data_IF_421594463627
#
_entry.id   IF_421594463627
#
_cell.length_a   1.000
_cell.length_b   1.000
_cell.length_c   1.000
_cell.angle_alpha   90.00
_cell.angle_beta   90.00
_cell.angle_gamma   90.00
#
_symmetry.space_group_name_H-M   'P 1'
#
loop_
_entity.id
_entity.type
_entity.pdbx_description
1 polymer ?
#
# COMPACT_ATOMS: atom_id res chain seq x y z
N UNK A 1 9.06 -56.47 19.86
CA UNK A 1 8.48 -55.84 18.92
C UNK A 1 9.33 -55.05 18.49
N UNK A 2 10.05 -54.53 17.44
CA UNK A 2 11.32 -53.73 17.52
C UNK A 2 10.28 -52.19 16.59
N UNK A 3 10.61 -50.88 16.95
CA UNK A 3 10.31 -49.77 16.58
C UNK A 3 11.44 -49.97 14.82
N UNK A 4 10.23 -49.35 14.06
CA UNK A 4 10.77 -49.77 13.12
C UNK A 4 12.02 -47.68 12.28
N UNK A 5 12.71 -47.98 11.79
CA UNK A 5 13.88 -47.12 11.60
C UNK A 5 13.26 -45.46 10.74
N UNK A 6 13.12 -44.27 11.55
CA UNK A 6 13.16 -43.13 10.51
C UNK A 6 13.38 -43.02 9.38
N UNK A 7 12.58 -42.49 7.97
CA UNK A 7 12.68 -42.31 7.01
C UNK A 7 13.77 -41.17 7.21
N UNK A 8 15.01 -41.37 5.56
CA UNK A 8 15.90 -40.64 5.83
C UNK A 8 15.79 -39.53 4.74
N UNK A 9 16.05 -38.49 5.64
CA UNK A 9 16.10 -37.30 4.81
C UNK A 9 16.73 -36.73 4.19
N UNK A 10 16.91 -38.10 2.62
CA UNK A 10 17.61 -37.13 1.09
C UNK A 10 16.75 -36.80 0.51
N UNK A 11 16.01 -35.82 0.80
CA UNK A 11 15.07 -34.72 0.07
C UNK A 11 14.83 -33.71 -0.25
N UNK A 12 15.71 -32.84 0.86
CA UNK A 12 15.45 -31.61 1.40
C UNK A 12 16.95 -30.64 0.63
N UNK A 13 17.60 -31.33 0.64
CA UNK A 13 18.98 -30.61 -0.23
C UNK A 13 18.86 -29.66 -1.78
N UNK A 14 18.46 -29.89 -2.35
CA UNK A 14 17.98 -29.13 -3.73
C UNK A 14 17.03 -28.16 -3.37
N UNK A 15 15.97 -27.92 -2.32
CA UNK A 15 15.14 -26.72 -2.13
C UNK A 15 16.20 -25.88 -1.83
N UNK A 16 16.87 -26.06 -1.01
CA UNK A 16 17.63 -25.12 0.09
C UNK A 16 18.82 -24.59 -0.66
N UNK A 17 19.24 -25.11 -2.01
CA UNK A 17 20.40 -24.20 -3.06
C UNK A 17 19.13 -23.52 -3.86
N UNK A 18 18.45 -23.81 -3.98
CA UNK A 18 17.43 -23.09 -4.78
C UNK A 18 16.78 -21.60 -3.70
N UNK A 19 17.15 -21.56 -2.45
CA UNK A 19 16.41 -20.53 -1.96
C UNK A 19 17.79 -20.04 -2.26
N UNK A 20 18.93 -20.54 -1.12
CA UNK A 20 20.00 -19.40 -1.44
C UNK A 20 20.65 -19.24 -3.30
N UNK A 21 20.22 -19.46 -4.27
CA UNK A 21 20.62 -19.14 -5.66
C UNK A 21 19.71 -18.03 -5.75
N UNK A 22 18.30 -17.85 -5.60
CA UNK A 22 17.38 -16.72 -5.57
C UNK A 22 17.96 -15.62 -4.54
N UNK A 23 18.21 -15.74 -3.56
CA UNK A 23 18.99 -14.70 -2.74
C UNK A 23 20.18 -14.07 -3.23
N UNK A 24 20.82 -14.92 -3.62
CA UNK A 24 22.48 -14.30 -4.40
C UNK A 24 21.92 -13.43 -5.72
N UNK A 25 21.18 -13.98 -6.06
CA UNK A 25 20.68 -13.47 -7.88
C UNK A 25 19.91 -12.09 -7.31
N UNK A 26 18.89 -11.66 -6.01
CA UNK A 26 18.51 -10.61 -5.57
C UNK A 26 19.83 -9.63 -5.15
N UNK A 27 20.95 -10.19 -4.83
CA UNK A 27 21.91 -9.63 -4.21
C UNK A 27 23.05 -8.74 -5.59
N UNK A 28 22.85 -9.89 -6.84
CA UNK A 28 23.77 -9.41 -7.97
C UNK A 28 23.06 -8.37 -8.65
N UNK A 29 21.57 -8.09 -8.19
CA UNK A 29 20.83 -7.00 -9.11
C UNK A 29 22.00 -5.54 -9.09
N UNK A 30 22.27 -5.37 -10.43
CA UNK A 30 22.80 -4.06 -10.33
C UNK A 30 22.63 -2.53 -9.30
N UNK A 31 22.78 -2.69 -8.21
CA UNK A 31 22.79 -1.61 -7.06
C UNK A 31 23.23 0.03 -7.80
N UNK A 32 22.40 1.00 -8.43
CA UNK A 32 22.77 1.54 -8.93
C UNK A 32 24.09 2.29 -7.75
N UNK A 33 25.09 2.64 -7.64
CA UNK A 33 26.08 2.75 -6.69
C UNK A 33 25.89 4.60 -6.16
N UNK A 34 24.66 4.83 -6.28
CA UNK A 34 24.70 6.26 -5.73
C UNK A 34 25.25 6.30 -4.23
N UNK A 35 25.95 7.38 -4.28
CA UNK A 35 26.54 7.34 -2.89
C UNK A 35 25.63 7.90 -1.52
N UNK A 36 25.21 7.46 -1.10
CA UNK A 36 23.82 7.76 -0.02
C UNK A 36 24.33 9.68 0.37
N UNK A 37 23.17 10.57 0.80
CA UNK A 37 23.11 11.98 1.06
C UNK A 37 24.74 11.69 2.35
N UNK A 38 24.75 11.29 3.15
CA UNK A 38 25.58 11.21 4.46
C UNK A 38 26.97 10.87 4.03
N UNK A 39 27.34 10.02 2.95
CA UNK A 39 28.81 10.18 2.24
C UNK A 39 28.75 11.43 1.14
N UNK A 40 28.34 11.56 0.37
CA UNK A 40 28.38 12.85 -0.36
C UNK A 40 28.88 13.86 0.45
N UNK A 41 28.14 14.18 1.54
CA UNK A 41 28.27 15.51 2.55
C UNK A 41 29.99 14.97 3.66
N UNK A 42 30.17 14.20 3.54
CA UNK A 42 31.45 13.59 4.35
C UNK A 42 32.67 13.73 3.21
N UNK A 43 31.89 13.38 2.18
CA UNK A 43 32.95 13.62 1.12
C UNK A 43 33.70 15.11 0.94
N UNK A 44 32.28 15.85 0.91
CA UNK A 44 32.37 17.47 0.63
C UNK A 44 33.02 18.15 1.92
N UNK A 45 32.49 17.81 3.14
CA UNK A 45 33.41 18.27 4.15
C UNK A 45 34.85 17.92 4.20
N UNK A 46 35.16 16.42 4.09
CA UNK A 46 36.68 15.81 3.65
C UNK A 46 37.96 17.06 2.35
N UNK A 47 36.93 16.97 1.65
CA UNK A 47 37.05 18.33 0.23
C UNK A 47 37.62 19.81 0.84
N UNK A 48 36.79 19.97 1.78
CA UNK A 48 36.53 21.35 2.23
C UNK A 48 37.81 21.42 2.88
N UNK A 49 37.54 20.81 4.05
CA UNK A 49 39.61 20.36 4.82
C UNK A 49 40.38 20.55 4.62
N UNK A 50 40.41 19.69 3.06
CA UNK A 50 41.62 20.01 1.98
C UNK A 50 42.27 21.03 1.45
N UNK A 51 40.60 22.13 1.06
CA UNK A 51 41.09 22.69 0.48
C UNK A 51 41.84 24.03 1.50
N UNK A 52 41.19 24.11 2.83
CA UNK A 52 41.81 25.28 3.74
C UNK A 52 42.76 24.55 4.26
N UNK A 53 43.58 23.44 4.55
CA UNK A 53 44.97 23.22 4.41
C UNK A 53 46.21 23.33 3.55
N UNK A 54 45.34 23.24 2.22
CA UNK A 54 46.62 23.04 1.19
C UNK A 54 46.68 24.70 0.56
N UNK A 55 46.07 25.64 1.39
CA UNK A 55 46.17 26.61 0.84
C UNK A 55 45.58 27.46 -0.24
N UNK A 56 44.34 26.72 -0.84
CA UNK A 56 43.77 26.89 -2.61
C UNK A 56 42.94 28.22 -2.19
N UNK A 57 42.89 28.86 -3.71
CA UNK A 57 42.00 29.61 -3.76
C UNK A 57 40.39 30.04 -3.06
N UNK A 58 40.59 31.24 -2.64
CA UNK A 58 39.50 31.51 -1.67
C UNK A 58 37.97 31.24 -2.40
N UNK A 59 38.01 31.42 -3.77
CA UNK A 59 36.74 31.13 -4.55
C UNK A 59 36.34 29.69 -4.38
N UNK A 60 37.38 28.52 -4.52
CA UNK A 60 37.39 26.84 -4.62
C UNK A 60 36.99 26.58 -2.99
N UNK A 61 37.11 27.43 -2.18
CA UNK A 61 37.06 27.03 -0.84
C UNK A 61 35.48 28.08 -0.84
N UNK A 62 34.75 29.39 -1.10
CA UNK A 62 33.69 29.51 -0.86
C UNK A 62 32.41 28.40 -1.89
N UNK A 63 32.74 28.13 -2.97
CA UNK A 63 32.48 27.13 -3.17
C UNK A 63 32.04 25.79 -2.93
N UNK A 64 33.06 25.01 -2.28
CA UNK A 64 33.11 23.93 -1.09
C UNK A 64 32.02 24.35 -0.27
N UNK A 65 32.21 25.48 0.57
CA UNK A 65 31.28 25.56 1.87
C UNK A 65 29.43 25.87 0.97
N UNK A 66 29.51 26.46 0.13
CA UNK A 66 27.99 26.15 -0.54
C UNK A 66 27.41 25.07 -0.63
N UNK A 67 28.62 23.99 -1.59
CA UNK A 67 27.96 22.38 -1.60
C UNK A 67 28.06 21.77 -0.69
N UNK A 68 28.98 22.41 0.15
CA UNK A 68 28.45 21.51 2.29
C UNK A 68 27.03 21.85 2.79
N UNK A 69 26.55 23.17 2.25
CA UNK A 69 25.66 23.78 2.79
C UNK A 69 24.64 23.11 2.43
N UNK A 70 24.42 22.96 0.92
CA UNK A 70 23.08 22.76 -0.07
C UNK A 70 23.05 21.10 0.25
N UNK A 71 24.41 20.36 0.28
CA UNK A 71 24.31 18.51 1.26
C UNK A 71 23.72 18.75 2.29
N UNK A 72 23.90 19.72 2.94
CA UNK A 72 23.14 19.81 4.52
C UNK A 72 22.13 19.78 4.42
N UNK A 73 21.27 20.33 3.58
CA UNK A 73 19.87 20.49 3.55
C UNK A 73 18.99 19.46 2.88
N UNK A 74 19.81 18.77 1.91
CA UNK A 74 19.26 17.44 1.46
C UNK A 74 19.38 16.91 2.38
N UNK A 75 20.90 16.22 3.32
CA UNK A 75 20.72 15.51 4.43
C UNK A 75 19.03 15.55 5.33
N UNK A 76 18.99 17.00 5.55
CA UNK A 76 18.12 17.21 6.79
C UNK A 76 16.82 17.04 6.55
N UNK A 77 16.15 17.24 4.84
CA UNK A 77 14.83 17.02 4.28
C UNK A 77 14.62 15.69 4.48
N UNK A 78 15.96 14.90 3.98
CA UNK A 78 15.64 13.44 3.60
C UNK A 78 15.42 12.64 5.12
N UNK A 79 16.40 12.84 6.26
CA UNK A 79 16.35 12.51 7.46
C UNK A 79 14.57 13.01 7.70
N UNK A 80 13.95 13.99 7.73
CA UNK A 80 12.39 14.29 7.97
C UNK A 80 11.82 13.49 7.05
N UNK A 81 11.88 13.10 6.08
CA UNK A 81 11.55 11.99 5.14
C UNK A 81 11.39 10.60 5.89
N UNK A 82 12.73 10.56 5.92
CA UNK A 82 12.81 8.85 6.77
C UNK A 82 12.14 8.62 7.93
N UNK A 83 12.18 9.88 8.88
CA UNK A 83 12.12 9.53 10.20
C UNK A 83 10.45 9.02 9.68
N UNK A 84 9.61 10.14 9.30
CA UNK A 84 7.96 10.24 8.46
C UNK A 84 7.38 8.46 8.10
N UNK A 85 8.31 8.32 7.63
CA UNK A 85 8.55 6.43 6.38
C UNK A 85 8.57 5.52 7.39
N UNK A 86 9.75 5.78 8.70
CA UNK A 86 10.09 4.99 9.55
C UNK A 86 8.63 4.78 10.74
N UNK A 87 8.33 5.93 10.53
CA UNK A 87 6.82 5.96 11.87
C UNK A 87 6.20 5.30 11.24
N UNK A 88 5.68 5.47 9.84
CA UNK A 88 4.59 4.61 9.34
C UNK A 88 4.74 3.18 9.22
N UNK A 89 5.78 2.47 9.14
CA UNK A 89 6.39 1.42 8.48
C UNK A 89 5.89 0.85 10.00
N UNK A 90 6.39 1.48 11.24
CA UNK A 90 5.89 1.37 12.46
C UNK A 90 4.27 0.80 12.92
N UNK A 91 3.92 1.97 12.61
CA UNK A 91 2.32 1.72 12.94
C UNK A 91 1.76 1.07 12.14
N UNK A 92 2.02 0.65 10.43
CA UNK A 92 1.69 0.05 9.83
C UNK A 92 1.78 -1.77 9.90
N UNK A 93 2.95 -2.07 10.78
CA UNK A 93 3.24 -3.31 11.25
C UNK A 93 2.33 -3.33 12.57
N UNK A 94 2.64 -2.41 13.69
CA UNK A 94 1.84 -2.66 15.44
C UNK A 94 0.23 -2.87 15.11
N UNK A 95 -0.50 -1.88 13.94
CA UNK A 95 -1.89 -2.04 14.03
C UNK A 95 -2.40 -2.50 12.57
N UNK A 96 -1.48 -3.50 12.22
CA UNK A 96 -1.89 -4.22 10.81
C UNK A 96 -3.36 -5.11 11.36
N UNK A 97 -2.86 -5.94 12.29
CA UNK A 97 -3.83 -6.77 12.91
C UNK A 97 -4.94 -6.40 13.54
N UNK A 98 -4.92 -5.19 14.10
CA UNK A 98 -6.09 -4.57 14.64
C UNK A 98 -6.59 -3.99 13.67
N UNK A 99 -6.15 -3.68 12.75
CA UNK A 99 -7.43 -3.03 11.34
C UNK A 99 -7.47 -3.91 11.17
N UNK A 100 -7.12 -5.22 10.44
CA UNK A 100 -7.48 -6.17 10.01
C UNK A 100 -8.92 -6.99 10.27
N UNK A 101 -8.38 -7.43 12.22
CA UNK A 101 -9.84 -7.63 12.35
C UNK A 101 -11.61 -6.34 12.56
N UNK A 102 -10.95 -5.63 12.91
CA UNK A 102 -11.90 -4.28 12.88
C UNK A 102 -12.42 -4.05 11.39
N UNK A 103 -12.00 -4.17 10.41
CA UNK A 103 -12.36 -4.39 9.33
C UNK A 103 -13.03 -5.19 8.68
N UNK A 104 -12.44 -6.59 9.36
CA UNK A 104 -13.67 -7.76 9.03
C UNK A 104 -14.88 -7.63 9.79
N UNK A 105 -14.84 -7.33 11.02
CA UNK A 105 -16.14 -6.57 11.83
C UNK A 105 -16.63 -6.24 11.26
N UNK A 106 -16.97 -4.83 11.01
CA UNK A 106 -17.15 -3.42 9.89
C UNK A 106 -18.47 -4.58 8.90
N UNK A 107 -17.22 -5.49 7.71
CA UNK A 107 -17.80 -6.12 6.76
C UNK A 107 -18.57 -6.83 6.89
N UNK A 108 -18.61 -7.49 8.30
CA UNK A 108 -19.90 -8.84 8.57
C UNK A 108 -20.57 -8.47 9.10
N UNK A 109 -20.55 -7.07 10.13
CA UNK A 109 -22.15 -6.34 10.27
C UNK A 109 -22.45 -5.79 8.94
N UNK A 110 -21.85 -5.34 7.94
CA UNK A 110 -22.47 -4.49 6.61
C UNK A 110 -22.97 -5.62 5.98
N UNK A 111 -22.51 -7.28 5.64
CA UNK A 111 -23.20 -7.95 4.89
C UNK A 111 -24.64 -8.57 6.01
N UNK A 112 -24.58 -8.93 7.20
CA UNK A 112 -26.17 -9.29 7.91
C UNK A 112 -26.88 -7.81 7.78
N UNK A 113 -26.43 -6.84 8.02
CA UNK A 113 -27.50 -5.66 7.83
C UNK A 113 -27.66 -5.73 6.52
N UNK A 114 -27.53 -5.58 5.47
CA UNK A 114 -27.93 -6.14 3.91
C UNK A 114 -28.52 -7.36 3.56
N UNK A 115 -28.29 -8.38 4.45
CA UNK A 115 -28.98 -9.12 4.28
C UNK A 115 -30.53 -9.12 5.14
N UNK A 116 -30.65 -8.52 6.35
CA UNK A 116 -31.92 -8.32 7.13
C UNK A 116 -32.48 -6.95 6.27
N UNK A 117 -32.09 -6.10 5.27
CA UNK A 117 -33.12 -5.24 4.35
C UNK A 117 -32.90 -5.90 3.10
N UNK A 118 -33.03 -7.06 3.10
CA UNK A 118 -33.56 -7.57 1.76
C UNK A 118 -34.53 -8.71 1.85
N UNK A 119 -34.84 -8.79 3.59
CA UNK A 119 -35.99 -9.87 4.08
C UNK A 119 -37.10 -9.35 3.95
N UNK A 120 -38.18 -9.79 4.10
CA UNK A 120 -39.88 -9.21 3.86
C UNK A 120 -39.83 -7.84 5.02
N UNK A 121 -39.51 -7.84 6.23
CA UNK A 121 -39.53 -6.98 7.25
C UNK A 121 -38.06 -5.92 7.87
N UNK A 122 -37.97 -4.84 6.60
CA UNK A 122 -36.54 -4.17 6.58
C UNK A 122 -36.32 -3.84 8.37
N UNK A 123 -35.51 -3.22 8.57
CA UNK A 123 -35.33 -2.88 9.97
C UNK A 123 -35.67 -0.65 9.22
N UNK A 124 -36.69 0.05 10.07
CA UNK A 124 -36.47 1.30 9.52
C UNK A 124 -35.63 2.05 9.74
N UNK A 125 -34.21 1.84 10.64
CA UNK A 125 -33.66 2.50 10.99
C UNK A 125 -32.36 1.66 10.32
N UNK A 126 -32.45 1.18 8.90
CA UNK A 126 -31.38 0.35 8.29
C UNK A 126 -30.55 0.96 7.46
N UNK A 127 -30.92 2.42 7.11
CA UNK A 127 -30.53 2.75 5.66
C UNK A 127 -29.15 3.98 6.93
N UNK A 128 -29.65 4.36 8.16
CA UNK A 128 -28.76 5.03 9.01
C UNK A 128 -27.76 4.16 9.11
N UNK A 129 -27.63 2.70 9.56
CA UNK A 129 -26.81 2.28 10.38
C UNK A 129 -26.18 1.51 9.14
N UNK A 130 -26.47 1.31 7.82
CA UNK A 130 -25.43 1.59 6.47
C UNK A 130 -24.78 2.34 6.47
N UNK A 131 -25.16 3.94 6.59
CA UNK A 131 -24.36 4.98 6.40
C UNK A 131 -23.05 5.03 7.47
N UNK A 132 -23.83 4.47 8.32
CA UNK A 132 -22.81 4.27 10.08
C UNK A 132 -21.23 3.29 10.15
N UNK A 133 -22.08 1.79 9.10
CA UNK A 133 -20.74 1.00 8.71
C UNK A 133 -20.33 1.72 7.77
N UNK A 134 -20.93 2.64 6.71
CA UNK A 134 -19.75 2.64 5.59
C UNK A 134 -18.25 3.81 6.24
N UNK A 135 -19.22 4.85 6.77
CA UNK A 135 -18.54 5.92 7.34
C UNK A 135 -17.34 4.65 8.49
N UNK A 136 -16.98 3.55 9.19
CA UNK A 136 -16.54 2.94 9.76
C UNK A 136 -15.64 2.49 8.89
N UNK A 137 -15.98 1.38 7.58
CA UNK A 137 -15.08 1.13 6.43
C UNK A 137 -14.16 1.73 6.07
N UNK A 138 -14.64 3.29 5.98
CA UNK A 138 -13.77 4.37 5.65
C UNK A 138 -12.87 4.56 6.42
N UNK A 139 -13.08 4.99 7.80
CA UNK A 139 -12.23 5.00 9.27
C UNK A 139 -11.17 3.61 8.51
N UNK A 140 -11.49 2.92 8.88
CA UNK A 140 -10.35 1.18 9.21
C UNK A 140 -9.73 1.76 7.93
N UNK A 141 -10.28 1.80 6.83
CA UNK A 141 -9.46 1.67 5.68
C UNK A 141 -8.28 2.80 5.26
N UNK A 142 -8.72 4.12 5.56
CA UNK A 142 -8.02 5.10 5.45
C UNK A 142 -7.76 5.87 6.22
N UNK A 143 -6.98 5.14 7.20
CA UNK A 143 -6.62 6.03 8.45
C UNK A 143 -5.10 6.17 8.62
N UNK A 144 -4.94 7.73 8.78
CA UNK A 144 -3.82 8.43 8.49
C UNK A 144 -2.49 7.47 9.46
N UNK A 145 -1.62 6.95 8.70
CA UNK A 145 -0.38 6.55 8.86
C UNK A 145 0.22 7.01 9.54
N UNK A 146 0.57 8.32 9.75
CA UNK A 146 1.24 8.74 11.05
C UNK A 146 0.84 9.14 12.57
N UNK A 147 0.19 8.56 12.33
CA UNK A 147 -0.64 8.27 13.52
C UNK A 147 -1.15 7.18 14.29
N UNK A 148 -0.98 7.19 16.25
CA UNK A 148 -1.66 5.74 16.23
C UNK A 148 -2.82 5.87 16.71
N UNK A 149 -3.17 4.33 15.72
CA UNK A 149 -5.07 3.73 15.76
C UNK A 149 -5.26 4.06 16.90
N UNK A 150 -6.82 4.66 16.91
CA UNK A 150 -7.68 4.54 17.50
C UNK A 150 -8.82 3.55 17.54
N UNK A 151 -8.76 1.98 18.06
CA UNK A 151 -9.85 1.47 17.67
C UNK A 151 -11.10 1.25 18.02
N UNK A 152 -12.22 1.14 17.27
CA UNK A 152 -13.76 1.31 17.21
C UNK A 152 -14.52 0.35 18.13
N UNK A 153 -13.92 -1.09 18.12
CA UNK A 153 -14.61 -1.81 19.40
C UNK A 153 -13.48 -2.50 20.26
N UNK A 154 -13.16 -1.75 20.83
CA UNK A 154 -12.25 -2.31 22.47
C UNK A 154 -13.18 -2.97 23.05
N UNK A 155 -12.84 -4.18 23.76
CA UNK A 155 -13.48 -4.74 24.95
C UNK A 155 -13.78 -3.81 26.13
N UNK A 156 -12.42 -3.15 26.42
CA UNK A 156 -12.84 -2.50 27.89
C UNK A 156 -13.14 -0.98 27.51
N UNK A 157 -14.66 -0.51 28.30
CA UNK A 157 -15.46 0.47 28.09
C UNK A 157 -14.31 1.93 28.66
N UNK A 158 -13.34 2.01 28.14
CA UNK A 158 -12.15 3.43 28.49
C UNK A 158 -12.60 3.81 27.06
N UNK A 159 -13.59 4.61 26.88
CA UNK A 159 -13.91 6.04 26.23
C UNK A 159 -13.37 6.84 26.90
N UNK A 160 -12.46 7.65 26.73
CA UNK A 160 -11.77 8.31 27.25
C UNK A 160 -12.40 9.23 26.75
N UNK A 161 -12.50 11.15 26.87
CA UNK A 161 -13.10 12.03 26.43
C UNK A 161 -12.11 12.45 25.38
N UNK A 162 -10.39 11.83 25.59
CA UNK A 162 -9.16 12.48 24.94
C UNK A 162 -9.31 11.24 24.48
N UNK A 163 -9.48 10.19 24.19
CA UNK A 163 -9.77 9.11 23.06
C UNK A 163 -11.05 9.18 21.60
N UNK A 164 -12.05 9.76 22.42
CA UNK A 164 -13.05 10.12 21.73
C UNK A 164 -12.34 11.23 20.36
N UNK A 165 -11.81 12.41 21.28
CA UNK A 165 -11.29 13.75 19.92
C UNK A 165 -10.40 13.33 19.43
N UNK A 166 -9.88 12.14 19.71
CA UNK A 166 -8.64 12.31 18.59
C UNK A 166 -9.01 11.57 17.73
N UNK A 167 -10.64 10.00 17.77
CA UNK A 167 -10.90 9.51 16.58
C UNK A 167 -11.97 10.27 15.89
N UNK A 168 -12.25 11.05 16.41
CA UNK A 168 -13.32 12.00 15.76
C UNK A 168 -12.36 12.99 14.97
N UNK A 169 -11.35 13.20 15.11
CA UNK A 169 -10.13 14.00 14.18
C UNK A 169 -9.62 12.96 13.35
N UNK A 170 -9.55 11.85 14.23
CA UNK A 170 -9.17 10.82 12.45
C UNK A 170 -10.01 10.52 11.73
N UNK A 171 -11.64 11.03 12.21
CA UNK A 171 -12.50 10.09 11.06
C UNK A 171 -12.66 11.65 10.19
N UNK A 172 -12.33 12.52 10.56
CA UNK A 172 -12.48 13.91 9.64
C UNK A 172 -11.21 13.75 8.46
N UNK A 173 -10.34 12.76 9.06
CA UNK A 173 -9.04 12.95 7.95
C UNK A 173 -8.96 12.13 7.36
N UNK A 174 -9.96 10.79 7.71
CA UNK A 174 -10.15 9.40 7.13
C UNK A 174 -11.15 9.67 6.17
N UNK A 175 -12.45 10.70 5.91
CA UNK A 175 -12.81 10.96 5.50
C UNK A 175 -12.71 11.62 4.08
N UNK A 176 -11.86 13.17 4.68
CA UNK A 176 -11.11 13.10 3.54
C UNK A 176 -10.45 13.06 2.21
N UNK A 177 -9.33 11.62 2.98
CA UNK A 177 -8.42 10.77 2.21
C UNK A 177 -9.76 10.10 1.22
N UNK A 178 -10.83 9.29 1.96
CA UNK A 178 -11.51 8.19 1.20
C UNK A 178 -12.20 9.25 -0.11
N UNK A 179 -12.73 10.30 0.41
CA UNK A 179 -13.00 11.48 -0.36
C UNK A 179 -12.04 12.18 -2.21
N UNK A 180 -10.95 12.33 -1.38
CA UNK A 180 -9.67 12.59 -2.01
C UNK A 180 -9.35 10.79 -3.22
N UNK A 181 -9.52 9.70 -2.68
CA UNK A 181 -9.38 8.69 -3.32
C UNK A 181 -10.41 8.04 -4.02
N UNK A 182 -11.72 8.51 -3.80
CA UNK A 182 -12.78 8.36 -4.65
C UNK A 182 -12.87 9.37 -5.79
N UNK A 183 -12.41 10.66 -5.45
CA UNK A 183 -12.40 11.36 -6.90
C UNK A 183 -10.99 11.23 -7.66
N UNK A 184 -10.18 10.70 -7.40
CA UNK A 184 -9.05 9.83 -8.25
C UNK A 184 -9.49 9.10 -8.62
N UNK A 185 -10.28 8.14 -8.27
CA UNK A 185 -10.91 7.46 -9.59
C UNK A 185 -11.86 7.62 -10.41
N UNK A 186 -12.66 8.59 -10.16
CA UNK A 186 -13.66 8.97 -11.23
C UNK A 186 -12.53 9.57 -12.18
N UNK A 187 -11.52 10.51 -11.89
CA UNK A 187 -10.60 11.18 -13.46
C UNK A 187 -9.94 10.36 -13.76
N UNK A 188 -9.70 8.78 -13.55
CA UNK A 188 -8.70 7.79 -14.23
C UNK A 188 -9.41 6.68 -15.12
N UNK A 189 -10.98 7.47 -15.38
CA UNK A 189 -11.97 6.40 -16.17
C UNK A 189 -12.50 7.27 -17.15
N UNK A 190 -11.78 8.56 -17.65
CA UNK A 190 -12.26 9.72 -18.58
C UNK A 190 -10.80 9.85 -19.92
N UNK A 191 -10.87 9.13 -20.04
CA UNK A 191 -9.83 9.21 -21.57
C UNK A 191 -10.12 8.15 -22.17
N UNK A 192 -10.96 8.78 -23.32
CA UNK A 192 -11.38 8.53 -24.77
C UNK A 192 -10.35 8.05 -25.25
N UNK A 193 -10.46 6.57 -25.46
CA UNK A 193 -9.93 6.01 -27.40
C UNK A 193 -11.68 5.61 -27.84
N UNK A 194 -11.94 7.03 -28.58
CA UNK A 194 -12.48 6.51 -29.35
C UNK A 194 -11.77 7.24 -30.63
N UNK A 195 -11.35 6.41 -32.07
CA UNK A 195 -10.65 7.14 -32.90
C UNK A 195 -10.81 5.74 -34.30
N UNK A 196 -11.89 6.07 -34.72
CA UNK A 196 -12.18 5.11 -35.95
C UNK A 196 -10.84 5.09 -37.10
N UNK A 197 -10.91 4.03 -37.87
CA UNK A 197 -10.72 2.79 -38.60
C UNK A 197 -11.38 1.93 -39.56
N UNK A 198 -12.00 2.37 -40.23
CA UNK A 198 -13.33 1.92 -41.22
C UNK A 198 -12.70 1.56 -42.42
N UNK A 199 -11.77 0.52 -42.43
CA UNK A 199 -11.17 0.19 -43.65
C UNK A 199 -11.75 -1.19 -43.81
N UNK A 200 -12.84 -0.56 -45.08
CA UNK A 200 -13.60 -1.41 -46.33
C UNK A 200 -12.20 -2.32 -46.56
N UNK A 201 -12.68 -3.59 -46.48
CA UNK A 201 -11.91 -4.81 -47.24
C UNK A 201 -13.12 -5.75 -47.86
N UNK A 202 -13.59 -5.57 -48.70
CA UNK A 202 -14.39 -6.58 -49.97
C UNK A 202 -13.20 -7.47 -50.25
N UNK A 203 -13.13 -8.48 -50.40
CA UNK A 203 -13.27 -10.13 -50.89
C UNK A 203 -13.91 -11.10 -50.84
N UNK A 204 -14.52 -12.19 -51.44
CA UNK A 204 -15.48 -13.07 -51.79
C UNK A 204 -15.25 -14.38 -50.76
N UNK A 205 -16.21 -15.15 -50.29
CA UNK A 205 -15.93 -15.99 -50.35
C UNK A 205 -17.67 -16.75 -49.62
N UNK A 206 -18.23 -17.55 -49.98
CA UNK A 206 -19.36 -18.34 -50.47
C UNK A 206 -19.25 -19.49 -49.26
N UNK A 207 -19.65 -19.52 -48.68
CA UNK A 207 -20.45 -21.05 -48.86
C UNK A 207 -21.31 -21.34 -47.08
N UNK A 208 -22.32 -22.05 -47.24
CA UNK A 208 -23.53 -22.98 -46.66
C UNK A 208 -23.16 -23.71 -45.52
N UNK A 209 -23.96 -22.82 -44.52
CA UNK A 209 -24.86 -24.47 -43.71
C UNK A 209 -25.10 -24.14 -42.20
N UNK A 210 -26.57 -24.82 -41.72
CA UNK A 210 -26.53 -25.47 -41.15
C UNK A 210 -26.93 -24.84 -39.62
N UNK A 211 -28.46 -24.36 -39.96
CA UNK A 211 -29.04 -24.69 -38.27
C UNK A 211 -29.44 -25.88 -37.57
N UNK A 212 -28.96 -25.57 -36.53
CA UNK A 212 -29.31 -26.55 -35.51
C UNK A 212 -29.86 -25.75 -34.10
N UNK A 213 -30.93 -25.49 -33.71
CA UNK A 213 -31.28 -26.11 -32.11
C UNK A 213 -31.15 -27.56 -31.76
N UNK A 214 -30.43 -27.34 -30.56
CA UNK A 214 -30.51 -28.32 -29.72
C UNK A 214 -30.42 -28.61 -28.32
N UNK A 215 -31.81 -28.02 -27.68
CA UNK A 215 -32.00 -28.27 -26.45
C UNK A 215 -31.51 -29.11 -25.43
N UNK A 216 -31.14 -28.31 -24.27
CA UNK A 216 -30.01 -28.79 -23.76
C UNK A 216 -30.56 -29.30 -21.90
N UNK A 217 -31.21 -30.61 -22.08
CA UNK A 217 -32.09 -31.52 -21.22
C UNK A 217 -31.87 -31.09 -19.90
N UNK A 218 -33.37 -31.14 -19.65
CA UNK A 218 -33.88 -31.23 -18.22
C UNK A 218 -33.64 -32.13 -17.51
N UNK A 219 -32.81 -32.60 -15.98
CA UNK A 219 -32.82 -33.95 -15.62
C UNK A 219 -32.39 -33.45 -14.21
N UNK A 220 -33.13 -33.69 -12.61
CA UNK A 220 -33.18 -34.75 -12.18
C UNK A 220 -33.76 -33.90 -11.21
#
# INVERSE_FOLDING_TARGET
MAKPAPPSKKGDHHKRNAAHKKRRAARDLPKTNKKTAKNRLRDAERWLRRLETNGADPEQITNAQKAVEELSREKASDEVQRKRIDKEKRYAERYRKVKFFEKRKVLRRLKRLRKEMASDSPPHDGKERLEALEGDLAYVSFYPKDRKYVGLFTVRGAEDARTAKRRAEARKLALAAAAAAAGASSSSSSSEDESDGEDAFADAGEASDGEASGDFFLAA
#
